data_IF_984757973160
#
_entry.id   IF_984757973160
#
_cell.length_a   1.000
_cell.length_b   1.000
_cell.length_c   1.000
_cell.angle_alpha   90.00
_cell.angle_beta   90.00
_cell.angle_gamma   90.00
#
_symmetry.space_group_name_H-M   'P 1'
#
loop_
_entity.id
_entity.type
_entity.pdbx_description
1 polymer ?
#
# COMPACT_ATOMS: atom_id res chain seq x y z
N UNK A 1 47.65 -32.73 -48.52
CA UNK A 1 48.31 -31.30 -48.42
C UNK A 1 47.28 -30.47 -47.69
N UNK A 2 47.84 -29.80 -46.84
CA UNK A 2 47.12 -29.35 -45.67
C UNK A 2 46.22 -28.13 -45.43
N UNK A 3 45.35 -27.68 -44.93
CA UNK A 3 45.58 -26.31 -44.22
C UNK A 3 44.63 -26.84 -43.36
N UNK A 4 45.11 -26.08 -42.08
CA UNK A 4 44.11 -26.06 -40.68
C UNK A 4 43.41 -24.41 -40.61
N UNK A 5 42.18 -24.90 -40.39
CA UNK A 5 41.13 -24.00 -39.78
C UNK A 5 40.39 -23.87 -38.56
N UNK A 6 41.68 -22.60 -37.41
CA UNK A 6 41.04 -22.42 -36.09
C UNK A 6 40.07 -22.83 -35.34
N UNK A 7 40.47 -23.03 -34.17
CA UNK A 7 39.33 -23.29 -32.93
C UNK A 7 39.43 -21.89 -32.36
N UNK A 8 37.99 -20.92 -32.43
CA UNK A 8 37.86 -20.07 -31.74
C UNK A 8 37.72 -20.25 -29.93
N UNK A 9 39.27 -19.56 -29.40
CA UNK A 9 38.53 -19.79 -28.08
C UNK A 9 37.54 -18.80 -27.33
N UNK A 10 36.68 -19.64 -26.41
CA UNK A 10 36.21 -18.86 -25.15
C UNK A 10 36.66 -17.45 -24.98
N UNK A 11 35.28 -17.12 -24.63
CA UNK A 11 35.26 -15.57 -24.34
C UNK A 11 34.25 -15.88 -23.00
N UNK A 12 33.63 -16.58 -22.55
CA UNK A 12 33.29 -16.52 -20.98
C UNK A 12 34.00 -15.52 -19.95
N UNK A 13 33.61 -14.12 -19.66
CA UNK A 13 34.62 -13.58 -19.12
C UNK A 13 33.91 -12.14 -19.12
N UNK A 14 32.75 -11.95 -19.60
CA UNK A 14 32.02 -10.53 -19.55
C UNK A 14 31.00 -10.42 -19.51
N UNK A 15 30.30 -11.15 -18.43
CA UNK A 15 28.83 -11.38 -17.70
C UNK A 15 28.76 -10.68 -15.94
N UNK A 16 29.96 -10.57 -15.63
CA UNK A 16 29.83 -10.25 -14.06
C UNK A 16 29.36 -8.95 -13.96
N UNK A 17 29.44 -7.73 -14.79
CA UNK A 17 29.05 -6.42 -14.09
C UNK A 17 28.03 -6.18 -14.65
N UNK A 18 27.49 -6.69 -15.79
CA UNK A 18 26.30 -6.87 -16.29
C UNK A 18 25.25 -7.33 -14.57
N UNK A 19 25.51 -8.33 -14.14
CA UNK A 19 24.74 -8.81 -12.73
C UNK A 19 25.41 -8.03 -11.94
N UNK A 20 26.19 -7.08 -11.75
CA UNK A 20 26.73 -6.73 -10.53
C UNK A 20 25.31 -5.15 -10.79
N UNK A 21 25.51 -4.47 -11.78
CA UNK A 21 24.28 -3.35 -12.03
C UNK A 21 22.87 -3.85 -11.73
N UNK A 22 22.53 -5.17 -12.29
CA UNK A 22 21.02 -4.99 -12.07
C UNK A 22 20.60 -6.29 -10.42
N UNK A 23 22.03 -5.82 -10.08
CA UNK A 23 21.79 -6.28 -8.62
C UNK A 23 21.49 -5.34 -7.82
N UNK A 24 22.02 -4.08 -8.53
CA UNK A 24 21.91 -2.48 -7.77
C UNK A 24 20.35 -2.09 -7.87
N UNK A 25 19.79 -2.84 -8.72
CA UNK A 25 18.41 -2.58 -9.40
C UNK A 25 18.24 -0.80 -10.37
N UNK A 26 19.41 -0.47 -10.72
CA UNK A 26 19.52 0.48 -11.73
C UNK A 26 19.41 0.00 -13.08
N UNK A 27 18.81 1.10 -13.81
CA UNK A 27 17.92 0.61 -15.34
C UNK A 27 19.01 1.56 -15.85
N UNK A 28 19.29 0.58 -17.29
CA UNK A 28 20.47 0.83 -18.29
C UNK A 28 20.52 2.91 -18.75
N UNK A 29 19.02 3.39 -18.67
CA UNK A 29 19.00 4.39 -18.83
C UNK A 29 19.83 5.49 -17.81
N UNK A 30 19.31 5.11 -16.65
CA UNK A 30 20.17 5.34 -15.16
C UNK A 30 22.00 5.44 -15.15
N UNK A 31 22.36 4.08 -15.34
CA UNK A 31 23.80 3.73 -15.96
C UNK A 31 24.11 4.67 -17.10
N UNK A 32 23.91 4.99 -17.89
CA UNK A 32 24.36 6.04 -19.22
C UNK A 32 24.12 7.34 -18.63
N UNK A 33 23.05 7.45 -18.08
CA UNK A 33 23.32 8.35 -17.48
C UNK A 33 24.11 9.17 -16.39
N UNK A 34 24.12 8.28 -15.24
CA UNK A 34 25.49 8.24 -14.42
C UNK A 34 27.23 8.79 -14.95
N UNK A 35 27.01 7.58 -16.26
CA UNK A 35 28.62 7.50 -16.44
C UNK A 35 28.74 8.35 -17.68
N UNK A 36 27.72 9.18 -18.24
CA UNK A 36 27.75 10.18 -19.01
C UNK A 36 27.90 11.69 -18.77
N UNK A 37 27.18 11.96 -17.28
CA UNK A 37 27.73 13.26 -16.26
C UNK A 37 28.48 13.07 -15.70
N UNK A 38 29.05 11.97 -15.17
CA UNK A 38 30.81 11.44 -14.79
C UNK A 38 31.56 12.01 -15.80
N UNK A 39 31.30 11.69 -16.69
CA UNK A 39 32.69 12.41 -18.37
C UNK A 39 32.45 13.01 -18.72
N UNK A 40 31.55 14.22 -18.51
CA UNK A 40 31.26 15.52 -19.12
C UNK A 40 30.65 15.11 -20.36
N UNK A 41 29.89 14.34 -20.93
CA UNK A 41 29.24 13.65 -22.38
C UNK A 41 27.65 13.27 -21.67
N UNK A 42 26.90 13.89 -21.70
CA UNK A 42 25.43 13.62 -20.93
C UNK A 42 24.88 12.93 -21.90
N UNK A 43 23.94 11.76 -21.89
CA UNK A 43 23.63 11.37 -22.90
C UNK A 43 22.10 11.90 -23.45
N UNK A 44 22.18 12.34 -24.63
CA UNK A 44 20.79 12.68 -25.81
C UNK A 44 20.27 11.90 -26.30
N UNK A 45 18.70 11.76 -25.71
CA UNK A 45 17.84 11.01 -26.09
C UNK A 45 16.61 11.67 -27.21
N UNK A 46 17.00 11.36 -28.77
CA UNK A 46 16.06 11.84 -29.78
C UNK A 46 14.90 10.43 -29.91
N UNK A 47 14.30 11.21 -30.23
CA UNK A 47 12.93 10.08 -31.00
C UNK A 47 13.00 10.42 -32.64
N UNK A 48 13.29 9.13 -33.26
CA UNK A 48 13.54 9.25 -34.74
C UNK A 48 12.39 8.76 -35.46
N UNK A 49 11.60 7.90 -34.85
CA UNK A 49 9.98 7.78 -35.49
C UNK A 49 9.57 6.67 -34.58
N UNK A 50 8.40 7.28 -34.70
CA UNK A 50 7.00 6.06 -34.10
C UNK A 50 5.99 5.51 -35.16
N UNK A 51 6.02 4.41 -35.68
CA UNK A 51 5.69 3.49 -36.84
C UNK A 51 4.55 2.49 -35.79
N UNK A 52 3.54 2.15 -36.32
CA UNK A 52 3.07 0.79 -35.78
C UNK A 52 1.48 1.01 -35.67
N UNK A 53 0.29 -0.01 -35.87
CA UNK A 53 -0.84 0.36 -35.14
C UNK A 53 -0.99 0.43 -33.85
N UNK A 54 -2.19 1.12 -34.09
CA UNK A 54 -2.79 1.15 -31.96
C UNK A 54 -2.61 0.27 -31.65
N UNK A 55 -2.68 -1.34 -32.01
CA UNK A 55 -2.64 -2.41 -31.15
C UNK A 55 -1.25 -3.15 -30.58
N UNK A 56 -0.43 -2.51 -31.70
CA UNK A 56 1.39 -2.53 -31.30
C UNK A 56 2.29 -1.28 -31.85
N UNK A 57 1.92 -0.65 -31.57
CA UNK A 57 3.10 0.37 -31.80
C UNK A 57 4.28 0.47 -31.35
N UNK A 58 5.03 1.21 -32.06
CA UNK A 58 6.48 0.51 -32.14
C UNK A 58 7.49 2.13 -32.18
N UNK A 59 8.29 2.16 -31.24
CA UNK A 59 9.11 3.50 -31.48
C UNK A 59 10.44 3.35 -31.24
N UNK A 60 11.32 4.26 -31.87
CA UNK A 60 12.62 4.20 -32.02
C UNK A 60 13.44 5.73 -31.46
N UNK A 61 14.50 5.41 -30.78
CA UNK A 61 14.89 6.23 -29.82
C UNK A 61 16.26 6.10 -30.43
N UNK A 62 17.29 7.26 -30.47
CA UNK A 62 18.59 7.03 -30.69
C UNK A 62 19.08 7.78 -29.55
N UNK A 63 20.36 7.58 -29.03
CA UNK A 63 20.95 8.22 -27.96
C UNK A 63 22.57 8.62 -28.73
N UNK A 64 22.79 9.54 -28.27
CA UNK A 64 24.24 10.15 -28.25
C UNK A 64 25.11 10.12 -26.98
N UNK A 65 25.83 9.54 -27.00
CA UNK A 65 27.19 10.10 -25.70
C UNK A 65 28.76 9.87 -26.21
N UNK A 66 29.35 11.16 -26.16
CA UNK A 66 30.50 11.14 -26.12
C UNK A 66 30.45 11.54 -27.91
N UNK A 67 31.04 10.55 -28.90
CA UNK A 67 31.04 10.38 -29.80
C UNK A 67 30.45 9.12 -30.45
N UNK A 68 29.78 8.19 -29.96
CA UNK A 68 29.15 7.33 -29.95
C UNK A 68 27.40 7.62 -30.42
N UNK A 69 27.01 7.03 -31.02
CA UNK A 69 25.18 7.20 -31.06
C UNK A 69 24.77 5.44 -31.12
N UNK A 70 23.70 5.30 -30.38
CA UNK A 70 23.17 4.05 -30.48
C UNK A 70 21.60 4.16 -31.15
N UNK A 71 20.83 3.24 -31.46
CA UNK A 71 19.90 3.04 -31.20
C UNK A 71 18.81 2.00 -31.12
N UNK A 72 17.66 2.25 -30.15
CA UNK A 72 17.05 1.40 -29.79
C UNK A 72 15.16 1.59 -29.86
N UNK A 73 14.85 0.29 -30.31
CA UNK A 73 13.61 -0.02 -30.85
C UNK A 73 12.45 -0.67 -29.84
N UNK A 74 11.11 0.02 -29.63
CA UNK A 74 10.48 -0.80 -28.38
C UNK A 74 8.82 -0.62 -28.49
N UNK A 75 8.09 -1.81 -28.05
CA UNK A 75 6.46 -1.31 -28.21
C UNK A 75 6.47 0.45 -26.99
N UNK A 76 6.72 0.55 -26.61
CA UNK A 76 7.03 1.83 -25.71
C UNK A 76 8.38 3.36 -25.41
N UNK A 77 7.79 4.34 -25.74
CA UNK A 77 8.90 5.47 -25.73
C UNK A 77 9.94 4.89 -24.40
N UNK A 78 9.48 4.37 -23.26
CA UNK A 78 10.58 3.68 -22.19
C UNK A 78 11.68 2.35 -22.84
N UNK A 79 10.78 2.08 -23.46
CA UNK A 79 11.45 0.64 -23.89
C UNK A 79 12.45 0.78 -24.82
N UNK A 80 11.97 2.13 -25.72
CA UNK A 80 13.07 2.03 -26.64
C UNK A 80 14.08 2.76 -26.45
N UNK A 81 14.05 3.39 -25.56
CA UNK A 81 14.65 4.65 -24.67
C UNK A 81 15.84 3.53 -24.09
N UNK A 82 15.84 2.39 -23.24
CA UNK A 82 16.25 1.17 -22.47
C UNK A 82 17.19 0.81 -23.66
N UNK A 83 16.42 0.32 -24.26
CA UNK A 83 17.30 -0.90 -25.52
C UNK A 83 18.28 0.25 -26.56
N UNK A 84 17.85 1.98 -26.47
CA UNK A 84 18.99 2.21 -27.03
C UNK A 84 19.87 2.55 -25.87
N UNK A 85 19.87 2.60 -24.93
CA UNK A 85 20.71 3.12 -23.55
C UNK A 85 21.13 1.76 -23.29
N UNK A 86 20.94 0.56 -23.59
CA UNK A 86 21.75 -0.56 -23.44
C UNK A 86 23.23 -0.70 -24.16
N UNK A 87 22.49 -0.84 -25.68
CA UNK A 87 23.47 -0.47 -26.47
C UNK A 87 24.70 0.43 -26.85
N UNK A 88 24.01 1.36 -26.06
CA UNK A 88 25.45 2.83 -25.85
C UNK A 88 26.43 2.28 -24.76
N UNK A 89 25.72 1.08 -23.57
CA UNK A 89 26.35 0.92 -22.33
C UNK A 89 27.61 0.05 -22.91
N UNK A 90 26.91 -0.85 -23.56
CA UNK A 90 27.86 -2.16 -24.15
C UNK A 90 29.11 -1.52 -25.05
N UNK A 91 28.92 -0.42 -25.49
CA UNK A 91 30.30 0.23 -26.79
C UNK A 91 31.24 1.03 -25.38
N UNK A 92 30.37 1.72 -25.01
CA UNK A 92 30.92 2.23 -23.37
C UNK A 92 31.80 1.67 -22.75
N UNK A 93 31.46 0.50 -22.42
CA UNK A 93 32.07 -0.56 -21.40
C UNK A 93 33.20 -1.19 -22.30
N UNK A 94 33.33 -1.13 -23.42
CA UNK A 94 34.68 -1.70 -24.31
C UNK A 94 35.11 -0.39 -24.53
N UNK A 95 35.33 0.53 -24.81
CA UNK A 95 36.40 1.80 -24.78
C UNK A 95 36.81 2.32 -23.32
N UNK A 96 35.96 1.97 -22.05
CA UNK A 96 36.92 2.02 -20.65
C UNK A 96 37.90 1.15 -20.72
N UNK A 97 38.45 0.46 -21.33
CA UNK A 97 40.15 -0.11 -21.06
C UNK A 97 40.66 1.05 -21.58
N UNK A 98 40.46 2.25 -22.32
CA UNK A 98 41.37 3.27 -22.31
C UNK A 98 40.66 4.37 -21.40
N UNK A 99 42.05 4.80 -20.32
CA UNK A 99 41.57 6.01 -19.96
C UNK A 99 40.79 6.61 -18.81
N UNK A 100 41.13 7.35 -17.63
CA UNK A 100 41.12 7.04 -16.29
C UNK A 100 40.48 8.89 -15.96
N UNK A 101 39.90 9.11 -15.04
CA UNK A 101 39.60 9.65 -14.33
C UNK A 101 39.05 11.60 -14.43
N UNK A 102 38.92 12.21 -13.32
CA UNK A 102 37.48 12.44 -13.12
C UNK A 102 36.87 13.91 -12.65
N UNK A 103 35.69 14.20 -12.85
CA UNK A 103 35.03 15.44 -12.58
C UNK A 103 33.74 16.47 -12.24
N UNK A 104 33.59 15.59 -11.19
CA UNK A 104 32.25 16.65 -10.49
C UNK A 104 30.92 17.38 -11.38
N UNK A 105 29.52 17.06 -11.41
CA UNK A 105 28.56 17.51 -10.47
C UNK A 105 27.16 17.38 -10.89
N UNK A 106 26.69 16.90 -9.74
CA UNK A 106 25.02 17.82 -9.21
C UNK A 106 23.93 17.44 -10.28
N UNK A 107 23.09 16.74 -9.75
CA UNK A 107 21.63 17.58 -9.71
C UNK A 107 20.57 16.83 -10.80
N UNK A 108 19.44 16.25 -10.37
CA UNK A 108 18.13 16.16 -10.77
C UNK A 108 17.52 15.90 -11.50
N UNK A 109 16.43 15.13 -11.21
CA UNK A 109 15.18 15.37 -12.13
C UNK A 109 13.94 14.35 -13.02
N UNK A 110 13.36 13.08 -11.99
CA UNK A 110 11.96 12.96 -12.36
C UNK A 110 12.31 11.96 -13.91
N UNK A 111 11.57 10.50 -13.82
CA UNK A 111 11.24 9.58 -14.31
C UNK A 111 10.50 8.53 -13.72
N UNK A 112 9.43 8.39 -13.78
CA UNK A 112 8.55 7.31 -13.74
C UNK A 112 8.48 6.05 -13.39
N UNK A 113 8.72 5.50 -12.32
CA UNK A 113 8.81 4.01 -11.21
C UNK A 113 8.01 3.51 -12.52
N UNK A 114 8.60 2.59 -12.55
CA UNK A 114 8.24 0.69 -13.36
C UNK A 114 9.01 0.12 -12.93
N UNK A 115 9.13 -0.27 -11.17
CA UNK A 115 9.67 -1.19 -11.03
C UNK A 115 9.06 -1.85 -10.22
N UNK A 116 8.54 -3.36 -10.82
CA UNK A 116 8.11 -4.35 -9.49
C UNK A 116 8.72 -5.16 -8.44
N UNK A 117 9.62 -4.82 -7.54
CA UNK A 117 9.59 -5.05 -6.46
C UNK A 117 8.92 -5.15 -5.42
N UNK A 118 8.29 -6.37 -5.08
CA UNK A 118 7.27 -6.65 -4.55
C UNK A 118 7.59 -5.40 -3.00
N UNK A 119 6.73 -4.27 -3.43
CA UNK A 119 6.90 -3.49 -1.95
C UNK A 119 6.03 -3.86 -1.22
N UNK A 120 6.69 -3.71 0.36
CA UNK A 120 5.66 -3.87 1.55
C UNK A 120 4.58 -3.16 1.30
N UNK A 121 3.87 -2.15 0.20
CA UNK A 121 2.86 -1.70 0.33
C UNK A 121 1.58 -2.64 -1.03
N UNK A 122 2.49 -3.30 -1.17
CA UNK A 122 1.77 -4.35 -2.38
C UNK A 122 1.74 -5.85 -1.58
N UNK A 123 3.26 -5.94 -0.71
CA UNK A 123 2.38 -7.13 0.34
C UNK A 123 1.56 -6.85 1.16
N UNK A 124 0.91 -5.82 1.73
CA UNK A 124 0.36 -5.51 2.85
C UNK A 124 -0.92 -5.50 1.88
N UNK A 125 -1.23 -4.95 0.54
CA UNK A 125 -2.65 -4.92 -0.26
C UNK A 125 -2.97 -6.89 -0.76
N UNK A 126 -2.10 -7.38 -1.09
CA UNK A 126 -2.44 -8.66 -1.15
C UNK A 126 -3.12 -9.36 -0.05
N UNK A 127 -1.91 -9.17 1.01
CA UNK A 127 -2.82 -9.65 2.11
C UNK A 127 -4.03 -8.93 2.81
N UNK A 128 -4.61 -8.37 2.53
CA UNK A 128 -5.61 -7.41 2.68
C UNK A 128 -6.71 -8.13 1.42
N UNK A 129 -6.35 -8.55 0.40
CA UNK A 129 -7.18 -9.31 -0.48
C UNK A 129 -7.34 -10.69 -0.21
N UNK A 130 -6.56 -10.90 -0.10
CA UNK A 130 -6.49 -12.74 0.42
C UNK A 130 -7.22 -12.94 1.55
N UNK A 131 -7.32 -11.84 2.78
CA UNK A 131 -7.76 -12.03 3.65
C UNK A 131 -9.37 -11.62 3.77
N UNK A 132 -10.08 -10.78 2.81
CA UNK A 132 -10.82 -9.92 2.52
C UNK A 132 -10.79 -9.04 3.55
N UNK A 133 -10.12 -8.18 4.16
CA UNK A 133 -9.90 -7.46 5.23
C UNK A 133 -10.14 -5.96 3.93
N UNK A 134 -10.47 -4.63 4.66
CA UNK A 134 -10.42 -3.68 4.22
C UNK A 134 -9.15 -3.24 3.59
N UNK A 135 -8.69 -2.19 2.68
CA UNK A 135 -7.67 -1.59 2.18
C UNK A 135 -6.87 -1.02 3.20
N UNK A 136 -5.90 -0.96 3.34
CA UNK A 136 -5.07 0.00 3.79
C UNK A 136 -5.40 1.61 3.51
N UNK A 137 -5.08 2.63 3.85
CA UNK A 137 -5.00 4.01 3.44
C UNK A 137 -4.25 5.11 3.79
N UNK A 138 -3.53 5.93 3.05
CA UNK A 138 -2.30 6.24 2.73
C UNK A 138 -2.91 7.98 3.20
N UNK A 139 -2.09 8.82 3.81
CA UNK A 139 -2.39 9.90 3.89
C UNK A 139 -0.57 10.87 3.89
N UNK A 140 -0.82 12.14 2.90
CA UNK A 140 0.55 12.74 2.92
C UNK A 140 0.38 13.66 4.65
N UNK A 141 0.88 13.51 5.43
CA UNK A 141 0.95 14.52 6.49
C UNK A 141 1.75 15.67 6.73
N UNK A 142 2.86 15.62 5.99
CA UNK A 142 4.45 16.59 5.60
C UNK A 142 5.02 16.27 4.42
N UNK A 143 5.37 17.36 3.85
CA UNK A 143 6.35 17.29 3.34
C UNK A 143 7.64 18.21 3.61
N UNK A 144 9.05 18.37 4.06
CA UNK A 144 9.74 19.57 4.29
C UNK A 144 11.17 18.82 3.69
N UNK A 145 11.76 20.30 4.35
CA UNK A 145 13.18 19.89 3.90
C UNK A 145 14.05 20.65 2.21
N UNK A 146 14.82 21.14 2.44
CA UNK A 146 15.36 21.56 0.72
C UNK A 146 15.34 21.03 -0.45
N UNK A 147 14.75 21.28 -1.62
CA UNK A 147 14.45 20.84 -2.70
C UNK A 147 15.23 19.55 -3.23
N UNK A 148 16.80 19.50 -2.74
CA UNK A 148 17.46 18.66 -2.76
C UNK A 148 18.24 17.46 -1.52
N UNK A 149 16.85 17.44 -0.87
CA UNK A 149 16.88 16.69 0.63
C UNK A 149 15.55 17.19 1.02
N UNK A 150 14.45 16.70 -0.13
CA UNK A 150 12.92 16.43 0.40
C UNK A 150 12.86 15.77 0.93
N UNK A 151 11.89 15.56 2.22
CA UNK A 151 11.18 14.40 3.02
C UNK A 151 9.78 14.60 3.19
N UNK A 152 9.30 13.47 2.81
CA UNK A 152 7.81 13.53 2.83
C UNK A 152 7.52 12.35 3.97
N UNK A 153 6.25 12.86 4.97
CA UNK A 153 6.30 11.69 5.95
C UNK A 153 4.45 11.31 5.64
N UNK A 154 4.21 10.07 5.46
CA UNK A 154 2.93 9.39 5.10
C UNK A 154 2.59 9.00 6.25
N UNK A 155 0.93 8.60 6.39
CA UNK A 155 0.73 7.84 7.34
C UNK A 155 0.06 6.75 6.60
N UNK A 156 0.23 5.59 7.18
CA UNK A 156 -0.70 4.44 6.64
C UNK A 156 -1.79 3.93 7.78
N UNK A 157 -2.92 4.03 7.70
CA UNK A 157 -4.17 3.79 8.27
C UNK A 157 -4.45 2.30 7.58
N UNK A 158 -4.34 1.26 9.07
CA UNK A 158 -4.72 0.08 8.71
C UNK A 158 -5.60 -0.55 9.58
N UNK A 159 -7.02 -0.54 9.55
CA UNK A 159 -8.08 -0.76 10.49
C UNK A 159 -7.62 0.10 11.93
N UNK A 160 -7.78 -0.59 13.04
CA UNK A 160 -7.02 0.33 14.52
C UNK A 160 -5.62 0.51 14.37
N UNK A 161 -4.72 -0.13 13.33
CA UNK A 161 -3.35 0.29 13.23
C UNK A 161 -3.03 1.81 12.77
N UNK A 162 -2.38 2.58 12.80
CA UNK A 162 -1.73 3.73 12.44
C UNK A 162 -0.22 3.60 12.52
N UNK A 163 0.77 3.71 11.46
CA UNK A 163 2.02 4.42 11.54
C UNK A 163 2.62 5.03 10.49
N UNK A 164 3.51 5.58 10.97
CA UNK A 164 3.90 7.08 10.08
C UNK A 164 5.39 6.42 9.56
N UNK A 165 5.76 6.45 8.09
CA UNK A 165 7.08 5.85 7.48
C UNK A 165 7.57 7.50 6.92
N UNK A 166 8.63 7.87 6.82
CA UNK A 166 9.48 9.07 6.51
C UNK A 166 10.29 8.19 5.10
N UNK A 167 9.98 9.45 4.44
CA UNK A 167 11.18 9.44 2.92
C UNK A 167 11.65 10.08 2.07
N UNK A 168 12.71 9.90 1.96
CA UNK A 168 12.72 11.09 0.41
C UNK A 168 11.78 11.44 -0.87
N UNK A 169 10.88 10.43 -0.74
CA UNK A 169 10.02 10.64 -1.61
C UNK A 169 8.40 10.27 -1.45
N UNK A 170 7.51 10.61 -1.71
CA UNK A 170 6.02 10.01 -1.23
C UNK A 170 6.14 8.78 -1.45
N UNK A 171 6.84 7.85 -2.09
CA UNK A 171 6.63 6.27 -2.48
C UNK A 171 7.83 5.29 -1.49
N UNK A 172 8.63 6.13 -1.46
CA UNK A 172 9.99 5.90 0.02
C UNK A 172 9.10 5.31 1.13
N UNK A 173 8.06 7.17 1.79
CA UNK A 173 7.94 7.23 2.71
C UNK A 173 6.31 6.32 2.90
N UNK A 174 5.58 5.78 1.79
CA UNK A 174 4.42 5.12 2.08
C UNK A 174 5.15 3.36 1.75
N UNK A 175 6.41 3.70 1.35
CA UNK A 175 6.69 1.78 1.90
C UNK A 175 7.11 1.88 3.16
N UNK A 176 7.77 2.36 3.59
CA UNK A 176 8.49 2.49 5.16
C UNK A 176 6.80 2.51 6.00
N UNK A 177 6.12 3.14 6.15
CA UNK A 177 4.62 3.52 6.39
C UNK A 177 4.36 1.73 6.51
N UNK A 178 4.25 1.40 5.13
CA UNK A 178 3.58 -0.18 4.87
C UNK A 178 4.36 -1.03 5.64
N UNK A 179 5.71 -1.11 5.44
CA UNK A 179 6.59 -1.60 6.59
C UNK A 179 6.11 -2.03 7.65
N UNK A 180 5.86 -0.61 8.58
CA UNK A 180 5.74 -0.81 9.57
C UNK A 180 4.55 -1.48 10.20
N UNK A 181 3.31 -1.40 9.23
CA UNK A 181 2.14 -1.79 9.40
C UNK A 181 2.43 -3.87 9.56
N UNK A 182 3.02 -4.00 8.74
CA UNK A 182 3.44 -5.50 8.34
C UNK A 182 3.86 -5.74 9.51
N UNK A 183 5.48 -5.63 9.95
CA UNK A 183 5.66 -5.49 11.43
C UNK A 183 4.97 -5.51 12.47
N UNK A 184 4.37 -4.68 13.00
CA UNK A 184 2.95 -4.90 13.70
C UNK A 184 2.42 -5.91 13.35
N UNK A 185 2.01 -5.84 12.94
CA UNK A 185 1.21 -7.24 12.65
C UNK A 185 1.56 -8.61 12.57
N UNK A 186 3.04 -8.87 12.08
CA UNK A 186 3.77 -10.10 12.79
C UNK A 186 4.26 -10.03 14.37
N UNK A 187 4.32 -8.93 14.23
CA UNK A 187 5.01 -8.68 16.36
C UNK A 187 3.10 -8.70 17.24
N UNK A 188 1.70 -8.44 16.69
CA UNK A 188 0.74 -9.26 17.12
C UNK A 188 0.54 -10.39 17.08
N UNK A 189 0.84 -11.56 15.86
CA UNK A 189 0.80 -12.83 16.14
C UNK A 189 1.79 -13.58 16.96
N UNK A 190 2.64 -12.67 17.00
CA UNK A 190 3.77 -13.57 17.58
C UNK A 190 4.74 -14.19 16.98
N UNK A 191 4.93 -13.97 15.42
CA UNK A 191 6.09 -14.19 14.72
C UNK A 191 5.71 -14.15 13.17
N UNK A 192 6.46 -14.55 12.25
CA UNK A 192 6.90 -14.35 10.89
C UNK A 192 5.19 -14.21 10.10
N UNK A 193 4.38 -15.46 10.45
CA UNK A 193 3.10 -15.50 9.99
C UNK A 193 2.53 -14.58 10.31
N UNK A 194 1.52 -13.71 9.51
CA UNK A 194 0.55 -13.07 10.18
C UNK A 194 -1.04 -13.82 10.22
N UNK A 195 -1.21 -13.99 11.67
CA UNK A 195 -2.55 -14.71 12.33
C UNK A 195 -3.00 -13.49 12.64
N UNK A 196 -2.84 -12.33 13.01
CA UNK A 196 -3.42 -11.14 13.53
C UNK A 196 -5.21 -10.92 12.65
N UNK A 197 -5.77 -11.03 13.33
CA UNK A 197 -6.97 -10.41 12.72
C UNK A 197 -7.74 -9.04 13.30
N UNK A 198 -8.52 -8.30 11.97
CA UNK A 198 -9.37 -7.16 12.60
C UNK A 198 -10.04 -7.39 13.44
N UNK A 199 -10.45 -6.83 14.69
CA UNK A 199 -11.46 -6.46 15.09
C UNK A 199 -12.78 -6.48 14.07
N UNK A 200 -13.26 -7.35 14.12
CA UNK A 200 -15.03 -6.91 13.17
C UNK A 200 -15.38 -5.62 13.51
N UNK A 201 -15.23 -4.87 12.30
CA UNK A 201 -15.37 -3.10 12.43
C UNK A 201 -16.47 -3.44 11.55
N UNK A 202 -17.61 -2.41 11.62
CA UNK A 202 -18.84 -1.98 11.13
C UNK A 202 -19.01 -0.36 10.43
N UNK A 203 -18.84 -0.24 9.19
CA UNK A 203 -18.90 1.65 8.78
C UNK A 203 -20.13 1.58 9.53
N UNK A 204 -20.98 2.63 10.14
CA UNK A 204 -22.16 2.96 10.92
C UNK A 204 -22.87 3.06 9.39
N UNK A 205 -22.07 3.91 8.39
CA UNK A 205 -23.59 4.04 7.20
C UNK A 205 -23.45 2.76 6.40
N UNK A 206 -22.82 1.87 6.88
CA UNK A 206 -23.16 0.45 5.74
C UNK A 206 -24.82 0.06 6.80
N UNK A 207 -24.35 -0.21 7.63
CA UNK A 207 -25.46 -0.49 8.70
C UNK A 207 -26.89 0.37 8.38
N UNK A 208 -26.81 1.68 7.89
CA UNK A 208 -27.88 2.70 7.64
C UNK A 208 -28.40 2.03 6.31
N UNK A 209 -27.46 1.68 5.25
CA UNK A 209 -27.78 1.79 4.00
C UNK A 209 -28.36 -0.23 4.07
N UNK A 210 -28.12 -0.65 4.73
CA UNK A 210 -28.30 -2.10 4.78
C UNK A 210 -29.75 -2.51 4.69
N UNK A 211 -30.46 -3.41 3.50
CA UNK A 211 -31.35 -4.16 3.05
C UNK A 211 -31.74 -4.97 4.15
N UNK A 212 -30.96 -5.92 4.58
CA UNK A 212 -31.01 -7.12 5.28
C UNK A 212 -32.48 -7.07 6.29
N UNK A 213 -32.60 -8.50 6.86
CA UNK A 213 -33.88 -8.53 7.23
C UNK A 213 -34.23 -8.02 8.50
N UNK A 214 -32.96 -8.58 9.33
CA UNK A 214 -32.87 -7.89 11.25
C UNK A 214 -33.52 -6.42 11.23
N UNK A 215 -32.08 -5.56 10.15
CA UNK A 215 -32.52 -4.21 10.31
C UNK A 215 -33.48 -3.33 9.96
N UNK A 216 -34.34 -4.31 8.63
CA UNK A 216 -35.72 -4.10 8.18
C UNK A 216 -36.43 -3.98 9.27
N UNK A 217 -36.59 -5.05 10.01
CA UNK A 217 -37.40 -5.36 11.04
C UNK A 217 -37.83 -4.57 12.56
N UNK A 218 -36.36 -4.04 12.48
CA UNK A 218 -35.70 -2.72 13.68
C UNK A 218 -36.10 -1.56 13.58
N UNK A 219 -36.22 -1.40 12.05
CA UNK A 219 -37.09 -0.20 11.51
C UNK A 219 -38.64 -0.07 11.75
N UNK A 220 -38.92 -1.17 11.14
CA UNK A 220 -40.56 -1.47 11.35
C UNK A 220 -41.25 -1.44 12.81
N UNK A 221 -40.30 -2.50 13.68
CA UNK A 221 -41.18 -2.20 14.80
C UNK A 221 -40.86 -2.15 16.07
N UNK A 222 -41.61 -1.39 17.13
CA UNK A 222 -42.21 -0.98 18.00
C UNK A 222 -40.62 -1.19 19.08
N UNK A 223 -39.71 -0.63 19.66
CA UNK A 223 -39.32 -1.18 20.80
C UNK A 223 -39.46 -1.30 22.07
N UNK A 224 -41.00 -1.11 22.18
CA UNK A 224 -41.32 -0.83 23.58
C UNK A 224 -42.01 -2.15 24.18
N UNK A 225 -41.31 -3.51 24.18
CA UNK A 225 -42.21 -4.81 23.94
C UNK A 225 -42.12 -5.18 25.52
N UNK A 226 -42.72 -5.58 26.26
CA UNK A 226 -42.47 -5.94 27.69
C UNK A 226 -41.66 -7.20 27.37
N UNK A 227 -41.33 -7.35 28.83
CA UNK A 227 -40.35 -8.46 28.68
C UNK A 227 -39.37 -9.42 27.54
N UNK A 228 -39.17 -8.29 26.28
CA UNK A 228 -38.35 -8.72 25.53
C UNK A 228 -36.85 -8.96 25.33
N UNK A 229 -36.19 -9.68 24.78
CA UNK A 229 -34.83 -10.32 25.03
C UNK A 229 -33.98 -9.12 23.96
N UNK A 230 -33.83 -8.45 24.69
CA UNK A 230 -33.36 -6.80 23.43
C UNK A 230 -31.12 -7.25 23.47
N UNK A 231 -30.94 -8.90 24.27
CA UNK A 231 -29.50 -9.01 24.02
C UNK A 231 -29.92 -9.87 22.67
N UNK A 232 -30.54 -10.36 22.91
CA UNK A 232 -30.56 -11.89 21.89
C UNK A 232 -30.80 -10.81 20.11
N UNK A 233 -31.63 -9.84 20.68
CA UNK A 233 -32.03 -8.62 19.33
C UNK A 233 -30.51 -8.25 18.56
N UNK A 234 -30.40 -7.70 19.96
CA UNK A 234 -28.70 -7.07 19.38
C UNK A 234 -27.97 -7.87 18.44
N UNK A 235 -27.25 -9.15 19.46
CA UNK A 235 -26.98 -10.05 18.57
C UNK A 235 -27.03 -10.31 17.72
N UNK A 236 -28.30 -11.08 17.03
CA UNK A 236 -29.06 -11.26 15.92
C UNK A 236 -28.64 -10.61 14.52
N UNK A 237 -29.05 -9.44 15.06
CA UNK A 237 -28.58 -7.84 14.03
C UNK A 237 -27.24 -7.83 14.00
N UNK A 238 -26.15 -7.94 15.15
CA UNK A 238 -24.95 -7.43 15.05
C UNK A 238 -24.24 -8.85 14.29
N UNK A 239 -24.62 -9.98 14.28
CA UNK A 239 -24.16 -11.11 13.44
C UNK A 239 -24.53 -10.77 11.95
N UNK A 240 -25.52 -9.75 11.53
CA UNK A 240 -26.43 -9.88 10.26
C UNK A 240 -25.63 -9.20 9.58
N UNK A 241 -25.03 -7.86 10.46
CA UNK A 241 -24.55 -6.62 10.13
C UNK A 241 -22.85 -6.89 10.11
N UNK A 242 -22.48 -7.47 10.80
CA UNK A 242 -21.12 -7.73 10.53
C UNK A 242 -20.47 -6.80 11.86
N UNK A 243 -20.87 -6.22 12.83
CA UNK A 243 -20.05 -6.23 14.23
C UNK A 243 -20.04 -7.45 15.74
N UNK A 244 -19.31 -6.58 16.47
CA UNK A 244 -19.71 -7.69 17.98
C UNK A 244 -19.82 -6.71 18.51
N UNK A 245 -20.99 -7.11 19.87
CA UNK A 245 -20.91 -6.61 21.30
C UNK A 245 -20.49 -7.30 22.20
N UNK A 246 -19.64 -6.08 23.25
CA UNK A 246 -19.09 -6.59 24.52
C UNK A 246 -19.89 -5.83 25.52
N UNK A 247 -20.00 -6.36 26.20
CA UNK A 247 -20.76 -5.64 27.62
C UNK A 247 -19.93 -5.15 28.92
N UNK A 248 -19.70 -4.39 29.25
CA UNK A 248 -18.67 -4.21 30.55
C UNK A 248 -19.66 -3.60 31.48
N UNK A 249 -19.59 -4.70 32.67
CA UNK A 249 -20.50 -4.35 33.93
C UNK A 249 -19.52 -2.82 34.61
N UNK A 250 -20.17 -2.23 35.15
CA UNK A 250 -19.43 -1.03 36.25
C UNK A 250 -20.06 -1.20 37.47
N UNK A 251 -18.70 -1.86 38.32
CA UNK A 251 -18.69 -2.45 39.84
C UNK A 251 -19.42 -1.22 40.67
N UNK A 252 -19.14 -0.11 40.15
CA UNK A 252 -20.60 1.04 41.15
C UNK A 252 -21.44 1.13 40.86
N UNK A 253 -22.64 0.88 41.98
CA UNK A 253 -24.08 1.35 41.45
C UNK A 253 -24.59 2.56 41.32
N UNK A 254 -25.15 2.94 40.62
CA UNK A 254 -25.77 4.23 40.79
C UNK A 254 -26.32 4.81 42.00
N UNK A 255 -26.29 6.16 42.13
CA UNK A 255 -26.81 6.47 43.33
C UNK A 255 -28.19 6.07 43.82
N UNK A 256 -29.38 5.40 42.75
CA UNK A 256 -30.52 4.75 43.42
C UNK A 256 -30.06 3.35 43.62
N UNK A 257 -29.06 2.91 43.57
CA UNK A 257 -28.41 1.62 44.06
C UNK A 257 -28.81 0.58 43.26
N UNK A 258 -28.68 1.07 41.68
CA UNK A 258 -29.35 0.11 40.57
C UNK A 258 -27.65 -0.16 39.55
N UNK A 259 -27.93 -1.39 39.28
CA UNK A 259 -26.01 -1.66 38.65
C UNK A 259 -26.35 -0.95 36.90
N UNK A 260 -25.47 -1.05 36.50
CA UNK A 260 -24.87 -0.30 35.61
C UNK A 260 -24.01 -1.17 34.50
N UNK A 261 -24.47 -1.16 33.21
CA UNK A 261 -23.54 -1.57 32.25
C UNK A 261 -23.54 -0.87 30.82
N UNK A 262 -22.05 -1.07 29.94
CA UNK A 262 -21.84 -0.48 29.05
C UNK A 262 -22.34 -1.44 27.91
N UNK A 263 -22.60 -1.55 26.97
CA UNK A 263 -22.71 -2.08 25.40
C UNK A 263 -21.97 -1.65 24.32
N UNK A 264 -20.52 -1.55 24.01
CA UNK A 264 -19.68 -1.60 23.29
C UNK A 264 -19.71 -2.37 21.68
N UNK A 265 -20.28 -1.31 20.85
CA UNK A 265 -20.75 -1.85 19.27
C UNK A 265 -19.20 -1.61 18.84
N UNK A 266 -18.61 -3.16 17.71
CA UNK A 266 -17.42 -2.35 17.09
C UNK A 266 -17.85 -2.04 15.74
N UNK A 267 -18.69 -0.88 15.71
CA UNK A 267 -18.71 0.12 14.93
C UNK A 267 -17.72 1.05 14.95
N UNK A 268 -17.83 2.06 13.57
CA UNK A 268 -17.02 3.20 13.14
C UNK A 268 -17.55 4.33 13.03
N UNK A 269 -17.43 5.44 14.18
CA UNK A 269 -16.87 5.34 14.77
C UNK A 269 -17.64 3.88 15.91
N UNK A 270 -16.93 4.01 16.97
CA UNK A 270 -17.22 3.06 17.82
C UNK A 270 -18.32 3.26 18.21
N UNK A 271 -19.61 2.59 18.79
CA UNK A 271 -20.58 3.38 19.30
C UNK A 271 -20.82 2.69 21.29
N UNK A 272 -21.04 3.36 21.69
CA UNK A 272 -21.22 3.08 23.37
C UNK A 272 -22.57 3.42 24.06
N UNK A 273 -23.23 2.58 24.78
CA UNK A 273 -24.96 2.91 25.29
C UNK A 273 -25.04 2.26 26.39
N UNK A 274 -25.22 3.03 27.09
CA UNK A 274 -25.31 2.77 28.65
C UNK A 274 -26.88 2.48 28.72
N UNK A 275 -27.02 1.27 29.94
CA UNK A 275 -28.22 1.21 30.78
C UNK A 275 -27.89 0.33 32.08
N UNK A 276 -28.99 0.92 32.93
CA UNK A 276 -28.99 0.58 34.11
C UNK A 276 -30.25 -0.35 34.75
N UNK A 277 -29.98 -0.93 35.78
CA UNK A 277 -31.42 -2.04 35.84
C UNK A 277 -31.27 -2.56 37.22
N UNK A 278 -32.09 -2.87 38.25
CA UNK A 278 -32.05 -3.84 39.52
C UNK A 278 -31.31 -4.92 39.30
N UNK A 279 -30.73 -5.37 38.24
CA UNK A 279 -30.04 -6.43 38.70
C UNK A 279 -28.82 -6.34 37.08
N UNK A 280 -27.38 -6.91 37.20
CA UNK A 280 -26.81 -7.42 36.10
C UNK A 280 -27.68 -7.41 34.70
N UNK A 281 -28.00 -8.97 34.80
CA UNK A 281 -28.80 -8.97 33.90
C UNK A 281 -29.80 -7.77 33.14
N UNK A 282 -30.71 -7.73 34.11
CA UNK A 282 -31.62 -6.23 33.46
C UNK A 282 -30.99 -5.09 33.40
N UNK A 283 -29.46 -4.70 33.47
CA UNK A 283 -28.74 -3.65 32.93
C UNK A 283 -28.10 -4.06 31.77
N UNK A 284 -27.40 -5.14 31.45
CA UNK A 284 -27.23 -5.46 30.37
C UNK A 284 -28.12 -5.71 29.27
N UNK A 285 -29.70 -6.14 29.45
CA UNK A 285 -30.74 -5.93 28.88
C UNK A 285 -31.45 -4.41 28.14
N UNK A 286 -31.14 -3.89 29.41
CA UNK A 286 -31.30 -2.03 29.17
C UNK A 286 -30.20 -1.55 27.99
N UNK A 287 -28.82 -1.79 28.55
CA UNK A 287 -27.91 -1.47 27.63
C UNK A 287 -27.85 -1.76 25.95
N UNK A 288 -28.36 -3.01 25.94
CA UNK A 288 -28.79 -3.57 24.47
C UNK A 288 -29.72 -2.34 23.97
N UNK A 289 -31.28 -2.31 24.67
CA UNK A 289 -31.94 -1.98 23.98
C UNK A 289 -31.68 -0.61 24.08
N UNK A 290 -30.88 0.33 24.22
CA UNK A 290 -30.32 1.60 23.91
C UNK A 290 -29.40 1.39 23.07
N UNK A 291 -28.79 0.77 22.90
CA UNK A 291 -27.97 0.56 21.67
C UNK A 291 -29.10 0.10 20.44
N UNK A 292 -29.87 -0.91 20.17
CA UNK A 292 -30.97 -0.69 19.26
C UNK A 292 -31.71 0.29 19.19
N UNK A 293 -31.95 0.94 19.74
CA UNK A 293 -32.79 2.66 19.89
C UNK A 293 -31.80 3.24 19.03
N UNK A 294 -30.68 3.26 19.40
CA UNK A 294 -29.27 4.08 18.87
C UNK A 294 -29.57 3.79 17.26
N UNK A 295 -28.99 2.52 17.03
CA UNK A 295 -29.06 2.26 15.74
C UNK A 295 -30.35 2.32 14.80
N UNK A 296 -31.70 2.25 15.51
CA UNK A 296 -32.74 2.21 14.66
C UNK A 296 -32.77 4.05 14.50
N UNK A 297 -32.60 4.96 15.13
CA UNK A 297 -32.46 6.24 14.57
C UNK A 297 -31.56 6.51 13.65
N UNK A 298 -30.26 5.98 13.93
CA UNK A 298 -29.10 6.23 12.82
C UNK A 298 -29.70 5.57 11.66
N UNK A 299 -30.32 4.36 11.87
CA UNK A 299 -31.04 4.21 10.72
C UNK A 299 -32.21 4.41 9.49
N UNK A 300 -32.75 5.65 9.98
CA UNK A 300 -33.96 6.00 10.12
C UNK A 300 -33.59 7.70 9.69
N UNK A 301 -32.71 8.26 10.22
CA UNK A 301 -32.29 9.19 9.58
C UNK A 301 -31.85 9.75 8.03
N UNK A 302 -32.65 9.54 7.27
CA UNK A 302 -32.00 10.07 5.84
C UNK A 302 -31.02 11.38 5.73
#
# INVERSE_FOLDING_TARGET
MSQQGYQSPDDKSLDSQEAEWASLGKTPIQILHEYGTASGNAPVYEMEKAEGSGHQPSFFFSVRVADIRCTGQGPTKKAAKHQAASAALKLLNLDSKKLTSPGKSDTNGDAADANYNPSSVSLLQELTIQRGWRRPEYAVLAESGPPHQREFTVACRFDSLTEKGVGSSKKAAKREAAEKIVAKLQSLSGGPEITWTPKPSVLLENVKKSSAEKISLLRRSPLNIPNADYIQMLLDLSHEQGFEVTYYDIDELTVNGQYQCLAELSTDPVTMCHGTGISCSNAHNVAAHSALQYIKIVASSK
#
